data_IF_297235361845
#
_entry.id   IF_297235361845
#
_cell.length_a   1.000
_cell.length_b   1.000
_cell.length_c   1.000
_cell.angle_alpha   90.00
_cell.angle_beta   90.00
_cell.angle_gamma   90.00
#
_symmetry.space_group_name_H-M   'P 1'
#
loop_
_entity.id
_entity.type
_entity.pdbx_description
1 polymer ?
#
# COMPACT_ATOMS: atom_id res chain seq x y z
N UNK A 1 11.40 -17.88 1.35
CA UNK A 1 11.24 -16.33 0.22
C UNK A 1 10.84 -15.61 1.29
N UNK A 2 12.00 -14.15 0.58
CA UNK A 2 11.61 -13.22 1.69
C UNK A 2 10.33 -12.54 0.72
N UNK A 3 9.76 -11.16 1.98
CA UNK A 3 8.52 -10.44 1.39
C UNK A 3 8.62 -8.83 1.95
N UNK A 4 9.57 -8.01 1.02
CA UNK A 4 9.23 -6.37 1.45
C UNK A 4 8.33 -5.69 1.54
N UNK A 5 7.77 -5.35 2.80
CA UNK A 5 6.37 -4.51 2.77
C UNK A 5 6.39 -3.20 3.01
N UNK A 6 6.16 -2.28 1.86
CA UNK A 6 6.35 -0.88 2.20
C UNK A 6 4.77 -0.34 2.50
N UNK A 7 4.92 0.20 3.79
CA UNK A 7 3.29 0.45 4.18
C UNK A 7 2.42 2.10 3.80
N UNK A 8 1.68 1.91 4.57
CA UNK A 8 0.54 2.86 3.96
C UNK A 8 1.27 4.51 4.28
N UNK A 9 0.39 5.73 4.06
CA UNK A 9 0.92 6.90 4.50
C UNK A 9 1.57 7.40 5.86
N UNK A 10 1.40 6.69 6.87
CA UNK A 10 1.94 6.75 8.13
C UNK A 10 3.39 6.55 7.91
N UNK A 11 3.77 5.36 6.93
CA UNK A 11 4.84 4.79 6.90
C UNK A 11 6.07 4.32 8.01
N UNK A 12 4.82 3.87 9.24
CA UNK A 12 6.05 3.07 10.31
C UNK A 12 5.77 1.77 10.24
N UNK A 13 4.52 1.26 9.71
CA UNK A 13 4.10 -0.15 10.09
C UNK A 13 3.78 -0.73 11.01
N UNK A 14 3.81 -0.03 12.41
CA UNK A 14 3.65 -0.04 13.69
C UNK A 14 2.00 -1.46 13.52
N UNK A 15 1.05 -0.71 12.61
CA UNK A 15 -0.29 -1.36 12.28
C UNK A 15 -0.28 -2.99 11.63
N UNK A 16 1.13 -3.42 11.09
CA UNK A 16 1.31 -4.41 10.23
C UNK A 16 1.52 -5.73 10.96
N UNK A 17 1.96 -5.72 12.45
CA UNK A 17 2.05 -6.80 13.12
C UNK A 17 1.15 -7.71 12.89
N UNK A 18 0.29 -7.61 13.03
CA UNK A 18 -0.86 -9.01 12.66
C UNK A 18 -0.51 -10.04 11.46
N UNK A 19 -0.31 -8.84 10.47
CA UNK A 19 0.17 -9.26 8.85
C UNK A 19 1.26 -9.68 9.00
N UNK A 20 2.43 -9.54 9.33
CA UNK A 20 3.68 -9.80 9.47
C UNK A 20 3.55 -11.78 10.19
N UNK A 21 2.61 -11.58 11.23
CA UNK A 21 2.67 -12.79 11.72
C UNK A 21 1.83 -13.65 11.03
N UNK A 22 0.74 -12.98 10.08
CA UNK A 22 0.04 -14.25 9.47
C UNK A 22 0.91 -14.32 7.92
N UNK A 23 1.81 -13.67 7.51
CA UNK A 23 2.83 -14.07 6.11
C UNK A 23 3.34 -15.17 6.78
N UNK A 24 3.96 -15.42 8.10
CA UNK A 24 5.05 -16.29 8.36
C UNK A 24 3.75 -17.94 8.56
N UNK A 25 4.24 -18.84 8.54
CA UNK A 25 6.27 -19.31 8.07
C UNK A 25 6.39 -18.89 6.66
N UNK A 26 5.59 -18.82 5.59
CA UNK A 26 5.73 -19.23 4.45
C UNK A 26 6.47 -17.97 3.57
N UNK A 27 6.61 -16.94 4.27
CA UNK A 27 7.26 -15.44 3.97
C UNK A 27 8.21 -15.09 5.53
N UNK A 28 9.59 -14.81 5.21
CA UNK A 28 10.33 -14.10 5.99
C UNK A 28 10.06 -12.60 5.71
N UNK A 29 9.29 -11.87 6.66
CA UNK A 29 8.43 -10.66 5.91
C UNK A 29 9.09 -9.49 6.51
N UNK A 30 9.40 -8.22 6.28
CA UNK A 30 10.22 -7.18 6.43
C UNK A 30 9.44 -5.88 6.35
N UNK A 31 9.27 -5.17 6.58
CA UNK A 31 8.28 -4.12 7.06
C UNK A 31 9.21 -2.48 6.92
N UNK A 32 9.43 -2.23 5.93
CA UNK A 32 10.95 -1.25 5.88
C UNK A 32 9.97 0.35 5.74
N UNK A 33 10.25 0.80 6.77
CA UNK A 33 9.51 1.79 7.49
C UNK A 33 10.24 3.12 6.91
N UNK A 34 9.42 4.27 6.97
CA UNK A 34 9.92 5.34 6.49
C UNK A 34 10.42 6.27 7.60
N UNK A 35 11.54 7.08 7.35
CA UNK A 35 11.48 8.36 8.49
C UNK A 35 10.47 9.06 9.07
N UNK A 36 9.90 9.28 10.05
CA UNK A 36 8.78 10.27 10.74
C UNK A 36 8.73 11.84 10.76
N UNK A 37 10.48 12.11 10.44
CA UNK A 37 10.78 13.59 11.12
C UNK A 37 11.54 14.15 9.50
N UNK A 38 11.36 13.65 8.50
CA UNK A 38 12.27 14.00 7.00
C UNK A 38 10.78 13.75 6.09
N UNK A 39 11.15 14.71 5.46
CA UNK A 39 9.96 15.33 4.35
C UNK A 39 10.51 15.11 3.28
N UNK A 40 10.45 13.75 2.97
CA UNK A 40 10.42 12.62 1.58
C UNK A 40 9.49 12.60 0.45
N UNK A 41 9.42 13.06 -0.91
CA UNK A 41 8.54 12.48 -1.90
C UNK A 41 8.78 10.61 -2.48
N UNK A 42 7.84 11.00 -3.00
CA UNK A 42 8.12 9.46 -4.03
C UNK A 42 9.75 9.22 -4.23
N UNK A 43 10.37 10.02 -4.86
CA UNK A 43 11.94 9.97 -5.98
C UNK A 43 12.50 9.39 -4.40
N UNK A 44 12.25 9.94 -3.27
CA UNK A 44 13.44 9.85 -2.39
C UNK A 44 13.18 8.71 -1.63
N UNK A 45 11.81 8.35 -1.76
CA UNK A 45 11.68 7.36 -0.55
C UNK A 45 11.57 5.56 -1.75
N UNK A 46 11.38 5.71 -3.16
CA UNK A 46 12.34 4.72 -3.43
C UNK A 46 13.57 4.34 -3.56
N UNK A 47 14.40 5.52 -3.59
CA UNK A 47 15.79 5.47 -3.09
C UNK A 47 16.23 4.72 -1.86
N UNK A 48 14.90 5.35 -0.57
CA UNK A 48 15.68 4.84 0.81
C UNK A 48 15.19 3.22 0.54
N UNK A 49 14.62 2.96 0.01
CA UNK A 49 13.85 1.43 -0.25
C UNK A 49 14.85 0.59 -1.40
N UNK A 50 15.39 1.14 -2.42
CA UNK A 50 16.27 0.32 -3.06
C UNK A 50 17.36 -0.66 -2.22
N UNK A 51 17.98 0.00 -1.46
CA UNK A 51 18.80 -1.27 -1.26
C UNK A 51 18.75 -1.96 -0.28
N UNK A 52 16.94 -2.35 0.13
CA UNK A 52 16.40 -3.15 1.01
C UNK A 52 16.19 -4.31 0.06
N UNK A 53 15.63 -3.87 -0.86
CA UNK A 53 15.66 -5.00 -1.67
C UNK A 53 16.97 -6.04 -2.25
N UNK A 54 16.04 -7.36 -1.79
CA UNK A 54 17.24 -8.62 -1.76
C UNK A 54 17.74 -9.19 -3.62
N UNK A 55 18.70 -8.37 -3.77
CA UNK A 55 19.88 -9.40 -4.62
C UNK A 55 20.25 -10.55 -4.88
N UNK A 56 19.93 -11.42 -4.11
CA UNK A 56 20.51 -12.84 -4.37
C UNK A 56 19.50 -14.15 -4.43
N UNK A 57 18.48 -13.35 -3.34
CA UNK A 57 17.16 -14.68 -3.43
C UNK A 57 15.80 -13.81 -4.09
N UNK A 58 15.23 -15.01 -4.18
CA UNK A 58 13.76 -14.66 -4.82
C UNK A 58 12.51 -13.73 -3.65
N UNK A 59 12.10 -12.15 -3.77
CA UNK A 59 11.31 -11.84 -2.98
C UNK A 59 9.80 -11.67 -3.88
N UNK A 60 9.21 -11.25 -2.75
CA UNK A 60 8.02 -10.59 -2.95
C UNK A 60 8.19 -8.73 -2.70
N UNK A 61 7.24 -8.08 -3.61
CA UNK A 61 7.34 -6.44 -3.16
C UNK A 61 5.57 -6.27 -2.91
N UNK A 62 5.50 -5.77 -1.39
CA UNK A 62 4.29 -5.44 -1.15
C UNK A 62 4.27 -3.84 -1.20
N UNK A 63 3.47 -3.09 -1.82
CA UNK A 63 2.71 -1.87 -1.52
C UNK A 63 1.80 -1.49 -1.33
N UNK A 64 1.50 -1.23 -0.24
CA UNK A 64 0.42 -1.06 0.36
C UNK A 64 -0.45 1.20 0.82
N UNK A 65 -1.17 1.01 0.21
CA UNK A 65 -1.86 2.52 -0.29
C UNK A 65 -1.17 3.29 -0.52
N UNK A 66 -0.79 4.16 -0.12
CA UNK A 66 0.29 5.00 -0.40
C UNK A 66 1.78 4.86 -0.86
N UNK A 67 2.08 3.68 -1.05
CA UNK A 67 3.64 2.82 -0.89
C UNK A 67 3.36 1.88 -2.35
N UNK A 68 2.14 1.95 -3.25
CA UNK A 68 1.89 1.71 -4.62
C UNK A 68 2.56 2.25 -5.60
N UNK A 69 2.28 3.13 -5.72
CA UNK A 69 3.73 4.37 -6.40
C UNK A 69 5.06 3.99 -6.39
N UNK A 70 5.11 3.56 -4.96
CA UNK A 70 7.00 3.37 -4.84
C UNK A 70 7.41 1.92 -5.84
N UNK A 71 6.71 1.33 -5.06
CA UNK A 71 6.60 -0.32 -5.47
C UNK A 71 6.55 -0.30 -6.85
N UNK A 72 5.76 0.56 -7.70
CA UNK A 72 5.37 0.02 -8.93
C UNK A 72 7.09 0.68 -9.72
N UNK A 73 7.28 1.77 -9.10
CA UNK A 73 8.43 2.49 -9.64
C UNK A 73 9.90 1.55 -9.56
N UNK A 74 10.25 0.67 -8.20
CA UNK A 74 10.84 -0.24 -8.08
C UNK A 74 10.79 -1.89 -8.86
N UNK A 75 9.53 -1.90 -8.81
CA UNK A 75 9.43 -3.20 -9.75
C UNK A 75 9.56 -2.47 -11.49
N UNK A 76 9.03 -1.77 -11.94
CA UNK A 76 9.44 -1.44 -12.91
C UNK A 76 10.55 -0.73 -13.52
N UNK A 77 12.04 -0.88 -12.74
CA UNK A 77 13.21 -0.49 -12.86
C UNK A 77 13.73 -2.10 -12.75
N UNK A 78 12.87 -3.60 -12.97
CA UNK A 78 13.35 -4.49 -13.38
C UNK A 78 14.24 -5.07 -12.55
N UNK A 79 14.48 -4.84 -11.16
CA UNK A 79 15.41 -5.30 -10.15
C UNK A 79 15.50 -6.62 -9.89
N UNK A 80 16.96 -7.54 -9.88
CA UNK A 80 16.94 -8.92 -10.02
C UNK A 80 16.38 -9.78 -8.67
N UNK A 81 15.93 -10.71 -9.02
CA UNK A 81 14.92 -11.79 -7.80
C UNK A 81 13.72 -10.98 -7.56
N UNK A 82 13.00 -10.11 -8.18
CA UNK A 82 11.88 -9.84 -7.90
C UNK A 82 10.58 -10.80 -8.53
N UNK A 83 10.16 -11.85 -7.22
CA UNK A 83 9.30 -12.55 -8.33
C UNK A 83 7.87 -12.41 -8.40
N UNK A 84 7.51 -10.94 -7.48
CA UNK A 84 6.25 -10.86 -7.61
C UNK A 84 5.90 -9.13 -7.01
N UNK A 85 4.97 -8.70 -7.52
CA UNK A 85 4.43 -7.26 -7.17
C UNK A 85 3.26 -7.38 -6.42
N UNK A 86 2.62 -7.00 -5.15
CA UNK A 86 1.67 -6.78 -4.81
C UNK A 86 0.96 -5.67 -4.17
N UNK A 87 0.10 -4.99 -4.52
CA UNK A 87 -0.52 -3.88 -4.68
C UNK A 87 -1.78 -4.07 -4.14
N UNK A 88 -2.37 -3.57 -3.23
CA UNK A 88 -2.81 -3.50 -1.34
C UNK A 88 -3.39 -2.34 -0.97
N UNK A 89 -4.87 -2.37 -1.60
CA UNK A 89 -5.75 -0.88 -1.35
C UNK A 89 -4.88 0.57 -2.00
N UNK A 90 -4.57 0.36 -2.96
CA UNK A 90 -3.50 1.21 -3.47
C UNK A 90 -3.93 1.43 -4.89
N UNK A 91 -2.90 2.44 -5.42
CA UNK A 91 -3.08 3.23 -6.52
C UNK A 91 -2.25 3.39 -7.51
N UNK A 92 -2.04 3.61 -8.76
CA UNK A 92 -1.02 3.94 -9.81
C UNK A 92 -0.95 5.20 -10.36
N UNK A 93 -2.19 5.81 -10.04
CA UNK A 93 -2.75 7.14 -10.02
C UNK A 93 -3.47 7.39 -9.07
N UNK A 94 -3.37 9.24 -8.79
CA UNK A 94 -3.93 9.82 -8.05
C UNK A 94 -5.00 9.35 -7.53
N UNK A 95 -6.15 8.07 -6.01
CA UNK A 95 -7.10 7.97 -6.29
C UNK A 95 -8.01 9.53 -6.37
N UNK A 96 -9.37 9.60 -6.62
CA UNK A 96 -10.50 10.71 -6.28
C UNK A 96 -11.71 9.61 -5.59
N UNK A 97 -12.02 10.45 -4.87
CA UNK A 97 -13.32 9.89 -4.54
C UNK A 97 -14.60 9.94 -5.24
N UNK A 98 -15.79 9.50 -5.23
CA UNK A 98 -16.53 8.51 -6.46
C UNK A 98 -17.36 10.17 -6.34
N UNK A 99 -17.76 10.40 -7.50
CA UNK A 99 -18.44 11.88 -7.71
C UNK A 99 -18.36 13.46 -7.26
N UNK A 100 -16.92 13.28 -6.76
CA UNK A 100 -16.01 14.80 -6.32
C UNK A 100 -15.93 15.54 -7.80
N UNK A 101 -16.60 16.76 -8.08
CA UNK A 101 -16.05 17.37 -9.15
C UNK A 101 -14.68 17.61 -8.73
N UNK A 102 -13.96 18.06 -7.64
CA UNK A 102 -12.63 18.23 -7.68
C UNK A 102 -11.16 17.15 -8.41
N UNK A 103 -10.53 17.15 -8.92
CA UNK A 103 -9.37 16.56 -8.94
C UNK A 103 -8.71 16.21 -7.30
N UNK A 104 -7.75 15.33 -7.35
CA UNK A 104 -7.43 14.54 -6.28
C UNK A 104 -6.06 15.60 -6.29
N UNK A 105 -5.36 16.15 -6.53
CA UNK A 105 -4.40 17.07 -6.67
C UNK A 105 -4.75 18.20 -5.51
N UNK A 106 -6.41 18.99 -6.24
CA UNK A 106 -6.88 20.19 -5.67
C UNK A 106 -7.17 19.34 -3.97
N UNK A 107 -7.94 18.04 -3.96
CA UNK A 107 -8.57 17.55 -3.30
C UNK A 107 -7.32 17.17 -1.70
N UNK A 108 -5.93 16.71 -2.35
CA UNK A 108 -5.09 16.29 -1.34
C UNK A 108 -4.70 17.77 -0.55
N UNK A 109 -4.36 18.90 -1.62
CA UNK A 109 -4.40 20.77 -1.04
C UNK A 109 -5.13 20.79 -0.21
N UNK A 110 -6.43 20.62 -0.05
CA UNK A 110 -7.72 20.88 0.46
C UNK A 110 -7.30 20.50 2.11
N UNK A 111 -7.18 18.73 1.77
CA UNK A 111 -7.21 17.58 3.19
C UNK A 111 -5.55 18.51 3.79
N UNK A 112 -4.84 18.92 2.81
CA UNK A 112 -3.51 19.17 3.65
C UNK A 112 -3.13 20.19 4.42
N UNK A 113 -4.78 21.10 4.30
CA UNK A 113 -5.08 22.68 5.07
C UNK A 113 -5.79 21.84 6.70
N UNK A 114 -5.92 21.15 6.56
CA UNK A 114 -6.68 20.35 7.77
C UNK A 114 -5.89 19.85 8.89
N UNK A 115 -6.24 20.41 10.17
CA UNK A 115 -5.27 19.65 10.99
C UNK A 115 -5.13 18.73 11.25
N UNK A 116 -4.55 17.53 10.36
CA UNK A 116 -4.49 16.28 10.29
C UNK A 116 -3.94 15.44 11.89
N UNK A 117 -2.90 16.29 12.43
CA UNK A 117 -2.30 15.92 13.78
C UNK A 117 -3.57 15.98 14.90
N UNK A 118 -4.27 16.36 14.57
CA UNK A 118 -5.50 16.98 15.85
C UNK A 118 -7.02 16.37 15.20
N UNK A 119 -6.97 15.67 14.30
CA UNK A 119 -8.33 14.44 14.09
C UNK A 119 -8.71 13.88 14.86
N UNK A 120 -9.73 13.89 15.59
CA UNK A 120 -10.16 12.79 16.62
C UNK A 120 -9.89 11.60 15.94
N UNK A 121 -9.27 10.46 16.94
CA UNK A 121 -8.97 9.24 16.57
C UNK A 121 -10.11 8.24 16.02
N UNK A 122 -11.10 8.55 16.63
CA UNK A 122 -12.37 7.85 16.22
C UNK A 122 -12.91 8.03 14.61
N UNK A 123 -12.65 9.01 13.71
CA UNK A 123 -13.02 9.85 12.50
C UNK A 123 -11.83 8.98 11.60
N UNK A 124 -10.58 9.05 12.10
CA UNK A 124 -9.75 7.85 11.40
C UNK A 124 -9.53 6.39 11.27
N UNK A 125 -10.36 6.04 12.77
CA UNK A 125 -10.96 5.02 12.86
C UNK A 125 -11.97 4.77 11.99
N UNK A 126 -12.99 5.22 11.74
CA UNK A 126 -14.40 5.13 10.75
C UNK A 126 -14.03 5.13 9.47
N UNK A 127 -13.00 6.23 8.97
CA UNK A 127 -12.88 6.30 7.54
C UNK A 127 -12.00 4.68 7.32
N UNK A 128 -10.93 4.41 8.05
CA UNK A 128 -9.66 3.82 7.40
C UNK A 128 -10.53 1.78 7.48
N UNK A 129 -11.13 2.04 8.73
CA UNK A 129 -12.01 0.74 8.92
C UNK A 129 -13.48 0.30 9.23
N UNK A 130 -13.84 1.52 9.31
CA UNK A 130 -15.17 1.30 9.28
C UNK A 130 -16.44 0.60 10.44
N UNK A 131 -16.73 -1.12 9.75
CA UNK A 131 -17.27 -1.42 10.70
C UNK A 131 -16.59 -2.49 11.38
N UNK A 132 -14.87 -2.43 10.73
CA UNK A 132 -13.99 -3.18 11.57
C UNK A 132 -13.42 -1.73 12.90
N UNK A 133 -13.99 -0.82 12.88
CA UNK A 133 -13.44 0.00 13.88
C UNK A 133 -13.76 -0.66 15.04
N UNK A 134 -12.98 -0.64 16.20
CA UNK A 134 -13.19 -1.31 17.83
C UNK A 134 -12.17 -0.28 18.57
N UNK A 135 -12.54 -0.50 20.22
CA UNK A 135 -11.87 0.66 20.65
C UNK A 135 -10.70 0.14 20.85
N UNK A 136 -10.05 -1.13 20.80
CA UNK A 136 -8.67 -1.85 20.48
C UNK A 136 -7.70 -1.13 19.34
N UNK A 137 -8.31 -0.70 18.46
CA UNK A 137 -8.21 -0.17 16.91
C UNK A 137 -7.31 1.05 17.52
N UNK A 138 -8.90 2.05 18.05
CA UNK A 138 -8.85 2.98 18.40
C UNK A 138 -7.43 3.13 19.52
N UNK A 139 -6.92 2.65 20.47
CA UNK A 139 -5.95 2.25 21.09
C UNK A 139 -4.91 2.36 20.50
N UNK A 140 -4.60 1.46 19.75
CA UNK A 140 -3.98 1.11 18.58
C UNK A 140 -3.40 2.70 17.41
N UNK A 141 -4.22 2.96 17.15
CA UNK A 141 -4.22 4.38 16.49
C UNK A 141 -3.84 5.48 17.18
N UNK A 142 -4.40 5.74 18.28
CA UNK A 142 -3.98 7.07 18.78
C UNK A 142 -2.81 7.46 19.21
N UNK A 143 -1.87 6.68 19.92
CA UNK A 143 -0.35 7.11 19.92
C UNK A 143 0.01 7.01 18.80
N UNK A 144 0.69 6.50 17.76
CA UNK A 144 0.54 6.10 16.16
C UNK A 144 0.40 7.69 15.25
N UNK A 145 -0.73 8.42 15.35
CA UNK A 145 -1.50 9.36 14.75
C UNK A 145 -0.58 10.38 15.74
N UNK A 146 -0.60 10.60 17.07
CA UNK A 146 0.12 11.54 17.93
C UNK A 146 1.60 11.80 17.58
N UNK A 147 2.31 10.27 17.11
CA UNK A 147 3.80 10.73 16.84
C UNK A 147 3.90 10.68 15.43
N UNK A 148 3.06 10.92 14.24
CA UNK A 148 3.29 11.56 13.04
C UNK A 148 3.75 13.21 13.05
N UNK A 149 4.50 13.82 12.17
CA UNK A 149 5.18 14.85 11.70
C UNK A 149 3.98 15.23 11.12
N UNK A 150 3.32 16.42 11.62
CA UNK A 150 2.39 16.98 10.88
C UNK A 150 3.03 17.76 9.31
N UNK A 151 4.16 17.83 9.11
CA UNK A 151 4.65 18.48 7.91
C UNK A 151 4.71 17.39 7.25
N UNK A 152 5.49 16.33 7.55
CA UNK A 152 5.53 14.84 6.91
C UNK A 152 4.33 14.47 6.44
N UNK A 153 3.06 14.40 6.84
CA UNK A 153 1.70 13.26 6.35
C UNK A 153 1.43 14.75 5.43
N UNK A 154 1.05 16.10 5.56
CA UNK A 154 0.71 17.04 4.36
C UNK A 154 1.62 16.95 3.40
N UNK A 155 2.84 16.63 3.41
CA UNK A 155 3.70 16.28 2.12
C UNK A 155 3.31 14.79 1.64
N UNK A 156 3.31 14.02 2.49
CA UNK A 156 3.24 12.98 1.48
C UNK A 156 1.46 12.78 1.46
N UNK A 157 0.66 13.37 1.66
CA UNK A 157 -0.74 14.00 1.19
C UNK A 157 -0.84 13.92 -0.35
N UNK A 158 0.27 15.85 -0.64
CA UNK A 158 0.27 15.95 -1.70
C UNK A 158 0.82 15.22 -2.59
N UNK A 159 2.08 14.45 -2.59
CA UNK A 159 2.67 13.59 -3.27
C UNK A 159 1.50 12.54 -3.72
N UNK A 160 0.69 11.95 -3.03
CA UNK A 160 -0.47 11.27 -3.33
C UNK A 160 -1.50 11.71 -3.91
N UNK A 161 -1.44 12.73 -3.58
CA UNK A 161 -2.75 13.73 -4.44
C UNK A 161 -2.50 13.62 -6.51
N UNK A 162 -0.91 13.82 -6.35
CA UNK A 162 -0.54 14.63 -7.70
C UNK A 162 0.33 13.47 -8.81
N UNK A 163 0.61 12.02 -7.64
CA UNK A 163 1.48 10.98 -8.31
C UNK A 163 0.28 10.59 -9.59
N UNK A 164 1.08 9.93 -10.66
CA UNK A 164 0.41 9.33 -12.06
C UNK A 164 2.09 8.00 -12.89
N UNK A 165 2.23 7.26 -11.67
CA UNK A 165 2.60 6.08 -12.14
C UNK A 165 2.68 4.95 -13.71
N UNK A 166 1.11 5.55 -13.96
CA UNK A 166 0.35 3.96 -14.75
C UNK A 166 1.50 3.82 -15.59
N UNK A 167 2.05 4.63 -16.58
CA UNK A 167 2.95 4.33 -17.38
C UNK A 167 4.23 3.38 -17.27
N UNK A 168 4.58 3.37 -16.16
CA UNK A 168 5.38 2.22 -15.42
C UNK A 168 5.13 0.60 -15.28
N UNK A 169 3.17 0.88 -14.85
CA UNK A 169 2.95 -0.52 -15.04
C UNK A 169 3.80 -1.42 -16.31
N UNK A 170 3.62 -0.80 -17.42
CA UNK A 170 3.95 -2.01 -18.65
C UNK A 170 4.89 -2.48 -18.66
N UNK A 171 5.82 -1.36 -17.83
CA UNK A 171 7.62 -2.01 -18.39
C UNK A 171 7.48 -2.97 -16.81
N UNK A 172 6.77 -3.83 -16.07
CA UNK A 172 6.91 -4.65 -14.71
C UNK A 172 7.10 -6.17 -15.44
N UNK A 173 7.88 -6.84 -15.22
CA UNK A 173 8.77 -7.76 -15.48
C UNK A 173 7.98 -8.80 -14.97
N UNK A 174 7.30 -8.92 -13.47
CA UNK A 174 6.86 -9.80 -12.93
C UNK A 174 5.46 -10.35 -12.83
N UNK A 175 4.80 -11.32 -12.17
CA UNK A 175 3.60 -11.12 -12.17
C UNK A 175 2.78 -9.85 -11.12
N UNK A 176 1.59 -9.04 -10.94
CA UNK A 176 1.79 -8.75 -9.95
C UNK A 176 -0.03 -8.85 -9.79
N UNK A 177 -0.03 -8.76 -8.77
CA UNK A 177 -1.26 -9.29 -7.41
C UNK A 177 -1.97 -7.95 -6.89
N UNK A 178 -3.23 -7.77 -7.55
CA UNK A 178 -3.89 -6.30 -6.36
C UNK A 178 -5.20 -6.76 -6.11
N UNK A 179 -4.66 -6.86 -4.33
CA UNK A 179 -5.71 -6.62 -3.18
C UNK A 179 -6.82 -5.74 -3.42
N UNK A 180 -8.18 -5.68 -3.52
CA UNK A 180 -9.01 -4.90 -3.43
C UNK A 180 -9.78 -5.05 -1.97
N UNK A 181 -9.70 -3.70 -1.21
CA UNK A 181 -10.98 -3.67 0.16
C UNK A 181 -12.04 -3.02 -0.86
N UNK A 182 -13.20 -4.42 -0.32
CA UNK A 182 -14.61 -4.23 -0.85
C UNK A 182 -15.18 -2.77 -0.68
N UNK A 183 -14.84 -2.45 0.30
CA UNK A 183 -15.74 -1.20 1.91
C UNK A 183 -14.34 0.09 1.56
N UNK A 184 -13.25 -0.22 0.63
CA UNK A 184 -12.36 1.10 0.77
C UNK A 184 -13.05 2.58 0.37
N UNK A 185 -13.06 3.51 1.54
CA UNK A 185 -13.09 4.84 1.47
C UNK A 185 -12.45 6.01 0.45
N UNK A 186 -11.16 5.26 0.17
CA UNK A 186 -10.41 6.48 0.16
C UNK A 186 -9.78 6.02 -1.72
N UNK A 187 -9.49 4.61 -1.72
CA UNK A 187 -8.95 4.28 -3.09
C UNK A 187 -10.14 3.50 -3.73
N UNK A 188 -10.75 3.84 -4.53
CA UNK A 188 -11.58 3.87 -5.43
C UNK A 188 -11.97 2.10 -6.58
N UNK A 189 -12.55 1.58 -6.66
CA UNK A 189 -12.24 0.84 -7.76
C UNK A 189 -11.81 1.13 -9.00
N UNK A 190 -11.86 2.20 -9.25
CA UNK A 190 -11.30 2.63 -10.59
C UNK A 190 -9.66 2.37 -10.39
N UNK A 191 -9.41 2.76 -9.34
CA UNK A 191 -7.80 2.10 -9.18
C UNK A 191 -7.51 0.64 -9.97
N UNK A 192 -7.77 0.08 -9.04
CA UNK A 192 -8.06 -1.47 -9.65
C UNK A 192 -8.19 -1.41 -11.45
N UNK A 193 -8.98 -0.88 -11.81
CA UNK A 193 -9.52 -0.64 -13.15
C UNK A 193 -8.09 -0.38 -14.02
N UNK A 194 -7.47 0.89 -13.69
CA UNK A 194 -6.69 1.24 -14.41
C UNK A 194 -5.16 0.47 -14.25
N UNK A 195 -5.33 -0.55 -13.20
CA UNK A 195 -4.38 -1.34 -13.26
C UNK A 195 -4.40 -2.62 -13.94
N UNK A 196 -5.60 -3.35 -14.01
CA UNK A 196 -6.02 -3.84 -14.99
C UNK A 196 -5.78 -3.61 -16.63
N UNK A 197 -6.79 -2.66 -16.76
CA UNK A 197 -6.12 -1.79 -17.95
C UNK A 197 -4.71 -1.53 -19.08
N UNK A 198 -4.05 -1.34 -17.96
CA UNK A 198 -2.07 -1.04 -17.94
C UNK A 198 -1.73 -2.49 -18.03
N UNK A 199 -2.25 -3.40 -16.98
CA UNK A 199 -1.76 -4.52 -16.99
C UNK A 199 -2.83 -5.61 -17.29
N UNK A 200 -3.51 -6.22 -18.75
CA UNK A 200 -4.34 -7.27 -18.46
C UNK A 200 -3.84 -8.97 -17.66
N UNK A 201 -2.96 -9.01 -17.55
CA UNK A 201 -2.16 -10.39 -16.45
C UNK A 201 -2.36 -9.80 -15.57
N UNK A 202 -2.43 -8.96 -15.52
CA UNK A 202 -2.71 -8.66 -13.61
C UNK A 202 -3.81 -9.55 -12.73
N UNK A 203 -3.82 -10.01 -11.48
CA UNK A 203 -4.87 -10.91 -10.89
C UNK A 203 -4.93 -9.93 -9.86
N UNK A 204 -6.37 -9.75 -9.63
CA UNK A 204 -7.20 -9.04 -8.93
C UNK A 204 -8.36 -9.73 -8.30
N UNK A 205 -7.64 -9.72 -6.39
CA UNK A 205 -8.76 -10.59 -5.69
C UNK A 205 -9.36 -9.27 -4.77
N UNK A 206 -10.20 -9.18 -4.51
CA UNK A 206 -11.50 -8.33 -3.70
C UNK A 206 -11.74 -9.55 -1.98
N UNK A 207 -11.25 -8.85 -0.83
CA UNK A 207 -11.20 -8.80 0.04
C UNK A 207 -11.94 -8.20 0.85
N UNK A 208 -13.22 -9.22 1.65
CA UNK A 208 -14.50 -8.07 2.43
C UNK A 208 -13.51 -7.84 3.76
N UNK A 209 -13.19 -6.29 3.13
CA UNK A 209 -12.15 -5.52 3.83
C UNK A 209 -12.72 -3.91 4.02
N UNK A 210 -12.07 -3.16 4.83
CA UNK A 210 -11.98 -1.79 4.68
C UNK A 210 -10.49 -1.27 3.80
N UNK A 211 -10.59 0.15 4.31
CA UNK A 211 -9.19 0.36 3.67
C UNK A 211 -7.77 -0.02 4.34
N UNK A 212 -8.13 -0.36 5.68
CA UNK A 212 -6.55 -1.08 6.00
C UNK A 212 -6.96 -2.55 6.31
N UNK A 213 -6.73 -3.13 4.89
CA UNK A 213 -6.61 -4.38 4.35
C UNK A 213 -6.09 -5.25 5.18
N UNK A 214 -4.91 -5.20 5.21
CA UNK A 214 -3.85 -5.30 5.89
C UNK A 214 -3.94 -5.63 7.18
N UNK A 215 -4.47 -4.67 7.89
CA UNK A 215 -4.52 -4.75 9.71
C UNK A 215 -5.90 -5.35 9.75
N UNK A 216 -6.79 -5.48 9.10
CA UNK A 216 -8.09 -5.47 9.75
C UNK A 216 -8.47 -7.17 8.98
N UNK A 217 -7.60 -7.74 8.20
CA UNK A 217 -8.10 -8.99 7.41
C UNK A 217 -6.36 -9.42 7.17
N UNK A 218 -5.74 -9.54 7.93
CA UNK A 218 -4.61 -10.09 7.84
C UNK A 218 -4.11 -11.54 7.32
N UNK A 219 -5.46 -12.11 8.17
CA UNK A 219 -4.80 -13.84 7.36
C UNK A 219 -5.61 -14.16 6.00
N UNK A 220 -6.72 -13.27 5.91
CA UNK A 220 -7.60 -13.43 4.82
C UNK A 220 -6.27 -12.82 3.85
N UNK A 221 -5.69 -11.67 3.73
CA UNK A 221 -4.44 -11.00 2.58
C UNK A 221 -3.26 -12.00 2.44
N UNK A 222 -3.16 -12.96 3.55
CA UNK A 222 -1.77 -12.96 3.61
C UNK A 222 -2.09 -14.64 3.01
N UNK A 223 -3.27 -15.52 3.24
CA UNK A 223 -3.56 -16.54 2.51
C UNK A 223 -3.90 -16.08 0.80
N UNK A 224 -4.60 -15.06 0.88
CA UNK A 224 -4.61 -14.78 -0.65
C UNK A 224 -3.22 -14.41 -1.33
N UNK A 225 -2.29 -14.23 -0.97
CA UNK A 225 -0.83 -13.72 -1.32
C UNK A 225 -0.21 -15.00 -1.80
N UNK A 226 0.03 -16.57 -0.49
CA UNK A 226 0.42 -17.18 -0.85
C UNK A 226 -0.82 -18.14 -1.86
N UNK A 227 -1.70 -18.07 -2.09
CA UNK A 227 -2.71 -18.69 -2.99
C UNK A 227 -1.85 -17.94 -4.27
N UNK A 228 -1.50 -16.86 -4.53
CA UNK A 228 -1.70 -16.59 -5.64
C UNK A 228 -0.18 -16.94 -6.32
N UNK A 229 0.62 -16.49 -5.01
CA UNK A 229 2.17 -17.27 -5.04
C UNK A 229 2.20 -18.49 -6.05
N UNK A 230 1.78 -19.71 -5.11
CA UNK A 230 1.46 -20.80 -5.47
C UNK A 230 1.13 -21.22 -6.80
N UNK A 231 0.35 -20.38 -7.52
CA UNK A 231 -0.46 -20.95 -8.23
C UNK A 231 1.05 -20.18 -9.65
N UNK A 232 2.13 -19.18 -9.64
CA UNK A 232 2.63 -18.91 -10.69
C UNK A 232 3.96 -19.83 -10.04
N UNK A 233 4.27 -20.24 -9.13
CA UNK A 233 5.48 -20.91 -8.94
C UNK A 233 5.63 -22.15 -10.02
N UNK A 234 3.65 -22.65 -9.42
CA UNK A 234 3.75 -24.19 -10.83
C UNK A 234 3.56 -24.04 -12.11
N UNK A 235 3.13 -22.83 -12.62
CA UNK A 235 3.23 -22.75 -14.10
C UNK A 235 4.42 -22.10 -14.83
N UNK A 236 5.59 -21.95 -13.89
CA UNK A 236 6.52 -21.79 -14.37
C UNK A 236 7.63 -23.04 -14.02
N UNK A 237 7.36 -24.09 -13.83
CA UNK A 237 7.96 -25.25 -13.41
C UNK A 237 8.20 -26.20 -14.56
N UNK A 238 7.38 -25.68 -15.82
CA UNK A 238 7.64 -26.97 -17.04
C UNK A 238 8.88 -26.58 -17.86
#
# INVERSE_FOLDING_TARGET
>A
MRCIVLPGMDGTGELLSDFVAAMAPAFDTEVVAYPRDRILGYEELVELVRPRMPADEPYLLIGESFSGPIAIRLAASKPPRLAGLVLCASFARAPRPPGSPLNAATLARLAGLLPLARMPTRWVAATMLGRWSSPQWRARLGPLLASLDPAVMRHRLREGGAVDVTAALAEIACPLLYLRARHDRLVSRDSWRRVAEARPDAHGIEIDAPHFLLQARARAAAAAIRAWRDEFASAGGD
#
